data_IF_873648941135
#
_entry.id   IF_873648941135
#
_cell.length_a   1.000
_cell.length_b   1.000
_cell.length_c   1.000
_cell.angle_alpha   90.00
_cell.angle_beta   90.00
_cell.angle_gamma   90.00
#
_symmetry.space_group_name_H-M   'P 1'
#
loop_
_entity.id
_entity.type
_entity.pdbx_description
1 polymer ?
#
# COMPACT_ATOMS: atom_id res chain seq x y z
N UNK A 1 -56.14 39.60 46.49
CA UNK A 1 -56.34 39.02 47.81
C UNK A 1 -55.68 37.71 47.79
N UNK A 2 -54.52 37.42 47.96
CA UNK A 2 -53.85 36.41 48.18
C UNK A 2 -54.48 35.00 48.78
N UNK A 3 -53.85 33.75 48.73
CA UNK A 3 -53.88 32.92 49.25
C UNK A 3 -52.52 31.94 48.39
N UNK A 4 -51.72 31.30 49.05
CA UNK A 4 -50.36 30.61 48.77
C UNK A 4 -50.28 29.37 49.38
N UNK A 5 -50.42 28.55 48.58
CA UNK A 5 -50.80 26.97 49.10
C UNK A 5 -49.55 26.03 48.58
N UNK A 6 -47.87 26.34 50.09
CA UNK A 6 -46.92 25.82 49.74
C UNK A 6 -47.40 23.77 49.67
N UNK A 7 -47.55 23.29 48.72
CA UNK A 7 -47.56 21.99 48.89
C UNK A 7 -46.46 21.38 48.48
N UNK A 8 -45.83 20.63 50.45
CA UNK A 8 -44.26 20.39 50.09
C UNK A 8 -44.51 18.52 49.34
N UNK A 9 -43.90 18.37 48.52
CA UNK A 9 -43.40 17.29 48.40
C UNK A 9 -42.16 16.73 48.83
N UNK A 10 -41.74 15.88 49.48
CA UNK A 10 -40.65 14.88 50.12
C UNK A 10 -40.17 14.43 49.29
N UNK A 11 -38.68 13.99 49.24
CA UNK A 11 -37.69 13.81 48.56
C UNK A 11 -37.97 12.25 48.48
N UNK A 12 -38.14 11.49 47.34
CA UNK A 12 -37.54 9.95 47.40
C UNK A 12 -37.10 10.04 46.04
N UNK A 13 -36.08 10.54 45.89
CA UNK A 13 -35.12 10.22 44.32
C UNK A 13 -34.00 8.78 45.00
N UNK A 14 -35.56 7.46 44.60
CA UNK A 14 -34.61 6.60 44.58
C UNK A 14 -33.53 6.77 42.91
N UNK A 15 -32.34 6.10 43.54
CA UNK A 15 -31.29 5.75 42.69
C UNK A 15 -31.71 4.57 41.86
N UNK A 16 -32.44 4.63 40.74
CA UNK A 16 -32.18 3.37 39.84
C UNK A 16 -30.86 3.86 39.14
N UNK A 17 -29.80 3.06 39.66
CA UNK A 17 -28.26 2.69 39.33
C UNK A 17 -28.77 1.76 37.82
N UNK A 18 -27.99 2.07 36.86
CA UNK A 18 -27.95 1.45 35.91
C UNK A 18 -27.48 0.12 36.22
N UNK A 19 -28.23 -1.10 35.92
CA UNK A 19 -27.98 -2.21 35.92
C UNK A 19 -26.98 -2.53 34.94
N UNK A 20 -25.99 -2.15 35.32
CA UNK A 20 -24.91 -2.99 34.06
C UNK A 20 -24.94 -4.53 34.42
N UNK A 21 -25.41 -5.06 33.22
CA UNK A 21 -25.32 -6.32 33.16
C UNK A 21 -24.25 -6.58 32.75
N UNK A 22 -23.42 -7.16 33.58
CA UNK A 22 -22.10 -7.93 33.98
C UNK A 22 -22.61 -9.48 33.56
N UNK A 23 -22.34 -10.02 32.40
CA UNK A 23 -22.44 -11.19 32.18
C UNK A 23 -22.20 -11.70 30.56
N UNK A 24 -21.61 -10.98 30.12
CA UNK A 24 -21.18 -11.44 28.72
C UNK A 24 -19.70 -12.00 28.93
N UNK A 25 -19.80 -13.52 29.21
CA UNK A 25 -18.66 -14.19 29.26
C UNK A 25 -17.40 -14.40 28.45
N UNK A 26 -16.41 -13.70 28.40
CA UNK A 26 -15.45 -13.62 27.68
C UNK A 26 -15.02 -15.53 26.94
N UNK A 27 -15.91 -16.00 27.02
CA UNK A 27 -15.41 -17.06 25.74
C UNK A 27 -15.50 -16.90 24.56
N UNK A 28 -14.43 -16.37 24.17
CA UNK A 28 -14.14 -15.34 22.45
C UNK A 28 -13.00 -17.39 22.31
N UNK A 29 -13.63 -18.09 21.44
CA UNK A 29 -12.87 -19.07 21.35
C UNK A 29 -11.45 -18.48 20.76
N UNK A 30 -10.22 -19.14 21.40
CA UNK A 30 -8.64 -18.35 21.01
C UNK A 30 -8.70 -18.29 19.82
N UNK A 31 -8.61 -17.01 19.16
CA UNK A 31 -8.57 -16.88 17.72
C UNK A 31 -7.36 -17.19 17.28
N UNK A 32 -8.00 -18.03 16.28
CA UNK A 32 -6.58 -19.26 15.53
C UNK A 32 -5.65 -18.18 15.31
N UNK A 33 -4.47 -18.45 15.62
CA UNK A 33 -3.18 -17.91 15.34
C UNK A 33 -3.08 -17.78 13.89
N UNK A 34 -3.35 -16.38 13.19
CA UNK A 34 -3.37 -15.93 12.16
C UNK A 34 -1.97 -16.90 11.45
N UNK A 35 -1.94 -17.81 10.22
CA UNK A 35 -0.43 -18.23 9.94
C UNK A 35 -0.14 -16.95 9.40
N UNK A 36 0.96 -16.61 9.36
CA UNK A 36 1.82 -15.71 8.81
C UNK A 36 1.09 -15.31 7.54
N UNK A 37 0.96 -13.77 7.64
CA UNK A 37 0.24 -13.10 6.32
C UNK A 37 0.88 -13.85 5.07
N UNK A 38 2.45 -13.91 5.13
CA UNK A 38 2.84 -14.63 3.97
C UNK A 38 2.77 -16.00 3.61
N UNK A 39 2.50 -16.73 4.56
CA UNK A 39 2.02 -18.21 3.89
C UNK A 39 0.62 -18.00 3.33
N UNK A 40 -0.57 -16.96 3.88
CA UNK A 40 -1.77 -16.94 3.52
C UNK A 40 -1.68 -16.26 2.08
N UNK A 41 -0.77 -15.47 1.78
CA UNK A 41 -0.26 -14.89 0.13
C UNK A 41 -0.07 -16.34 -0.62
N UNK A 42 0.76 -16.82 -0.63
CA UNK A 42 1.01 -17.93 -1.30
C UNK A 42 -0.24 -19.06 -1.70
N UNK A 43 -0.59 -19.44 -0.33
CA UNK A 43 -1.77 -19.99 -0.54
C UNK A 43 -3.13 -19.66 -1.67
N UNK A 44 -2.89 -18.42 -2.14
CA UNK A 44 -3.89 -18.08 -2.96
C UNK A 44 -3.12 -18.53 -4.45
N UNK A 45 -2.16 -18.77 -4.62
CA UNK A 45 -1.42 -19.49 -5.82
C UNK A 45 -1.73 -20.54 -6.07
N UNK A 46 -2.32 -21.56 -4.86
CA UNK A 46 -2.80 -23.07 -5.00
C UNK A 46 -3.99 -23.28 -5.94
N UNK A 47 -4.46 -21.75 -6.19
CA UNK A 47 -5.76 -22.15 -7.15
C UNK A 47 -5.73 -22.14 -8.30
N UNK A 48 -4.74 -21.86 -8.58
CA UNK A 48 -4.19 -22.21 -10.42
C UNK A 48 -4.21 -23.14 -11.14
N UNK A 49 -4.79 -23.10 -12.55
CA UNK A 49 -4.29 -24.19 -13.40
C UNK A 49 -3.04 -24.16 -14.08
N UNK A 50 -2.32 -25.16 -14.29
CA UNK A 50 -0.68 -25.35 -14.95
C UNK A 50 -0.97 -24.05 -16.06
N UNK A 51 -1.60 -23.84 -16.68
CA UNK A 51 -1.71 -22.91 -17.84
C UNK A 51 -1.35 -21.53 -17.03
N UNK A 52 -2.20 -21.31 -16.52
CA UNK A 52 -1.95 -20.14 -15.23
C UNK A 52 -0.72 -19.84 -14.86
N UNK A 53 -0.06 -21.09 -14.24
CA UNK A 53 1.90 -20.73 -13.55
C UNK A 53 2.57 -20.95 -15.12
N UNK A 54 2.26 -21.12 -16.10
CA UNK A 54 3.37 -20.92 -17.51
C UNK A 54 2.76 -19.56 -17.47
N UNK A 55 1.67 -19.00 -17.86
CA UNK A 55 1.37 -17.22 -17.83
C UNK A 55 2.01 -16.56 -17.01
N UNK A 56 2.34 -16.97 -15.45
CA UNK A 56 2.68 -16.27 -14.65
C UNK A 56 4.07 -16.36 -14.96
N UNK A 57 4.52 -17.24 -15.39
CA UNK A 57 6.11 -17.32 -15.56
C UNK A 57 6.52 -16.14 -16.34
N UNK A 58 5.99 -15.95 -17.47
CA UNK A 58 6.55 -15.09 -18.41
C UNK A 58 6.08 -14.35 -17.95
N UNK A 59 4.98 -13.51 -17.34
CA UNK A 59 4.88 -12.22 -16.92
C UNK A 59 5.82 -12.14 -15.57
N UNK A 60 6.43 -12.76 -14.69
CA UNK A 60 7.53 -12.34 -13.93
C UNK A 60 8.19 -12.22 -14.63
N UNK A 61 8.96 -12.85 -15.77
CA UNK A 61 10.24 -12.73 -16.36
C UNK A 61 10.03 -10.89 -17.48
N UNK A 62 8.42 -10.69 -18.18
CA UNK A 62 8.48 -9.73 -18.34
C UNK A 62 8.51 -8.59 -17.49
N UNK A 63 8.51 -8.28 -16.46
CA UNK A 63 8.22 -7.97 -15.25
C UNK A 63 9.65 -7.10 -15.30
N UNK A 64 10.15 -8.51 -14.89
CA UNK A 64 11.68 -8.28 -14.56
C UNK A 64 12.89 -7.62 -15.80
N UNK A 65 12.23 -7.82 -17.00
CA UNK A 65 12.89 -7.37 -17.97
C UNK A 65 12.48 -5.84 -18.10
N UNK A 66 10.99 -5.19 -17.54
CA UNK A 66 10.94 -4.03 -17.49
C UNK A 66 11.51 -3.26 -17.05
N UNK A 67 12.02 -3.84 -15.61
CA UNK A 67 12.28 -3.61 -14.43
C UNK A 67 14.34 -2.88 -14.71
N UNK A 68 14.86 -4.20 -15.33
CA UNK A 68 16.14 -3.58 -16.19
C UNK A 68 16.10 -3.10 -16.93
N UNK A 69 15.29 -2.72 -17.91
CA UNK A 69 14.99 -1.47 -19.03
C UNK A 69 15.02 -0.20 -18.36
N UNK A 70 14.59 -0.09 -17.04
CA UNK A 70 14.03 1.23 -16.20
C UNK A 70 16.05 1.83 -16.10
N UNK A 71 16.51 0.21 -15.58
CA UNK A 71 18.18 1.15 -14.76
C UNK A 71 18.92 1.42 -16.47
N UNK A 72 18.65 0.83 -17.35
CA UNK A 72 19.27 0.94 -18.50
C UNK A 72 19.24 2.14 -19.21
N UNK A 73 18.52 3.00 -18.51
CA UNK A 73 17.87 4.26 -19.56
C UNK A 73 18.90 5.18 -18.73
N UNK A 74 19.27 4.95 -17.28
CA UNK A 74 20.46 5.54 -16.76
C UNK A 74 21.75 5.37 -16.90
N UNK A 75 22.21 4.35 -18.06
CA UNK A 75 23.33 3.76 -18.28
C UNK A 75 23.61 4.88 -19.51
N UNK A 76 21.99 5.22 -20.48
CA UNK A 76 22.54 5.49 -22.02
C UNK A 76 22.43 7.14 -21.41
N UNK A 77 21.78 8.00 -20.56
CA UNK A 77 21.94 9.05 -19.80
C UNK A 77 23.34 9.61 -19.62
N UNK A 78 23.89 8.78 -18.89
CA UNK A 78 25.35 8.68 -18.31
C UNK A 78 25.98 8.79 -19.71
N UNK A 79 26.04 7.87 -20.82
CA UNK A 79 26.78 8.02 -21.96
C UNK A 79 26.38 9.54 -22.79
N UNK A 80 25.36 10.01 -22.73
CA UNK A 80 24.60 11.18 -22.99
C UNK A 80 25.86 12.12 -22.39
N UNK A 81 26.25 12.39 -21.48
CA UNK A 81 26.18 13.29 -20.34
C UNK A 81 27.91 13.44 -20.64
N UNK A 82 28.56 12.17 -20.57
CA UNK A 82 30.11 12.05 -21.29
C UNK A 82 29.89 13.14 -22.67
N UNK A 83 29.29 12.57 -23.57
CA UNK A 83 29.22 12.93 -25.29
C UNK A 83 28.96 14.30 -25.05
N UNK A 84 28.33 15.04 -24.38
CA UNK A 84 27.68 16.52 -23.95
C UNK A 84 29.16 17.18 -22.96
N UNK A 85 29.90 16.52 -22.58
CA UNK A 85 31.19 16.97 -21.49
C UNK A 85 32.17 16.99 -23.04
N UNK A 86 32.89 15.96 -23.61
CA UNK A 86 33.45 16.05 -24.47
C UNK A 86 33.46 17.15 -26.06
N UNK A 87 32.32 17.34 -26.14
CA UNK A 87 31.79 18.93 -26.77
C UNK A 87 32.71 20.16 -26.06
N UNK A 88 32.02 20.08 -25.13
CA UNK A 88 32.55 21.74 -24.23
C UNK A 88 34.17 21.84 -24.42
N UNK A 89 34.63 20.77 -24.00
CA UNK A 89 35.71 20.66 -23.79
C UNK A 89 36.87 20.82 -25.11
N UNK A 90 36.65 20.14 -26.58
CA UNK A 90 37.02 19.42 -27.04
C UNK A 90 36.78 20.55 -28.71
N UNK A 91 35.69 21.07 -28.35
CA UNK A 91 34.30 21.73 -29.54
C UNK A 91 34.10 20.54 -30.21
N UNK A 92 33.24 20.94 -31.47
CA UNK A 92 32.28 20.21 -32.27
C UNK A 92 33.23 19.33 -33.28
N UNK A 93 33.05 18.21 -33.08
CA UNK A 93 33.81 16.90 -33.84
C UNK A 93 33.20 16.41 -35.48
N UNK A 94 33.65 16.58 -36.15
CA UNK A 94 33.29 15.68 -37.28
C UNK A 94 32.84 14.49 -36.76
N UNK A 95 31.19 14.50 -37.09
CA UNK A 95 30.80 13.08 -36.73
C UNK A 95 29.79 13.26 -35.50
N UNK A 96 29.81 14.63 -34.54
CA UNK A 96 28.98 14.35 -33.30
C UNK A 96 27.46 14.11 -33.19
N UNK A 97 26.77 14.72 -34.41
CA UNK A 97 25.29 14.63 -34.66
C UNK A 97 25.37 13.35 -35.06
N UNK A 98 26.50 12.52 -35.55
CA UNK A 98 26.08 11.01 -36.08
C UNK A 98 25.65 10.12 -34.26
N UNK A 99 27.01 10.50 -33.50
CA UNK A 99 27.27 9.87 -32.03
C UNK A 99 25.97 10.52 -31.76
N UNK A 100 25.66 11.50 -31.49
CA UNK A 100 24.16 11.39 -30.72
C UNK A 100 23.30 11.26 -30.72
N UNK A 101 23.36 11.60 -32.57
CA UNK A 101 21.94 10.97 -33.30
C UNK A 101 21.76 9.19 -32.58
N UNK A 102 22.96 8.23 -33.01
CA UNK A 102 22.78 6.81 -32.60
C UNK A 102 22.61 6.71 -30.94
N UNK A 103 22.98 7.56 -29.70
CA UNK A 103 22.49 7.60 -28.64
C UNK A 103 21.09 7.91 -27.96
N UNK A 104 20.57 9.00 -28.86
CA UNK A 104 19.38 9.39 -29.08
C UNK A 104 18.23 7.79 -29.23
N UNK A 105 18.79 7.65 -30.48
CA UNK A 105 18.08 6.50 -31.04
C UNK A 105 17.88 5.16 -29.88
N UNK A 106 19.20 4.58 -29.03
CA UNK A 106 19.16 4.21 -28.03
C UNK A 106 17.89 4.12 -27.08
N UNK A 107 17.59 5.01 -26.43
CA UNK A 107 16.50 5.36 -25.87
C UNK A 107 15.14 5.17 -26.25
N UNK A 108 15.01 5.14 -27.85
CA UNK A 108 13.86 4.84 -28.46
C UNK A 108 13.70 3.19 -28.39
N UNK A 109 14.71 2.73 -28.62
CA UNK A 109 14.67 1.06 -28.42
C UNK A 109 14.58 0.76 -27.24
N UNK A 110 14.97 1.09 -25.94
CA UNK A 110 14.36 0.91 -24.51
C UNK A 110 13.56 1.56 -24.53
N UNK A 111 12.90 2.04 -25.02
CA UNK A 111 11.54 2.57 -24.47
C UNK A 111 10.49 1.48 -25.32
N UNK A 112 10.90 1.57 -26.74
CA UNK A 112 9.78 0.26 -27.17
C UNK A 112 10.00 -1.05 -26.60
N UNK A 113 11.23 -1.64 -26.30
CA UNK A 113 11.01 -3.07 -25.42
C UNK A 113 10.48 -2.48 -24.17
N UNK A 114 10.66 -1.43 -23.58
CA UNK A 114 9.85 -1.29 -22.47
C UNK A 114 8.32 -1.24 -22.25
N UNK A 115 7.59 -0.45 -23.20
CA UNK A 115 6.40 -0.58 -23.75
C UNK A 115 5.97 -1.89 -23.80
N UNK A 116 6.67 -2.74 -24.49
CA UNK A 116 6.35 -4.19 -24.60
C UNK A 116 6.03 -5.12 -23.91
N UNK A 117 7.19 -5.22 -22.99
CA UNK A 117 7.65 -5.60 -21.45
C UNK A 117 6.70 -5.25 -20.66
N UNK A 118 5.95 -4.16 -20.26
CA UNK A 118 5.17 -3.50 -19.20
C UNK A 118 4.07 -3.80 -20.10
N UNK A 119 3.32 -3.86 -21.16
CA UNK A 119 2.02 -4.19 -21.62
C UNK A 119 1.73 -5.72 -21.25
N UNK A 120 3.17 -6.39 -21.78
CA UNK A 120 2.92 -7.86 -21.45
C UNK A 120 2.63 -8.31 -20.19
N UNK A 121 3.46 -7.50 -19.04
CA UNK A 121 3.57 -8.05 -17.55
C UNK A 121 2.30 -8.08 -17.14
N UNK A 122 1.33 -6.78 -17.18
CA UNK A 122 0.54 -5.78 -16.63
C UNK A 122 -0.87 -6.64 -17.27
N UNK A 123 -0.52 -7.25 -18.64
CA UNK A 123 -1.94 -7.65 -19.13
C UNK A 123 -1.74 -9.29 -18.68
N UNK A 124 -0.71 -9.96 -18.39
CA UNK A 124 -1.04 -11.18 -18.35
C UNK A 124 -0.98 -11.58 -16.67
N UNK A 125 -1.16 -10.22 -15.54
CA UNK A 125 -1.31 -10.66 -14.43
C UNK A 125 -2.19 -10.33 -13.96
N UNK A 126 -2.59 -9.44 -14.80
CA UNK A 126 -4.37 -9.02 -14.46
C UNK A 126 -5.06 -9.91 -15.13
N UNK A 127 -4.83 -11.11 -16.14
CA UNK A 127 -5.59 -11.95 -16.48
C UNK A 127 -5.42 -12.86 -15.77
N UNK A 128 -4.44 -13.45 -15.22
CA UNK A 128 -3.84 -14.43 -14.29
C UNK A 128 -4.80 -14.08 -12.45
N UNK A 129 -4.60 -13.37 -12.28
CA UNK A 129 -5.24 -12.78 -11.28
C UNK A 129 -6.61 -13.03 -11.30
N UNK A 130 -7.56 -12.64 -12.54
CA UNK A 130 -9.05 -12.51 -12.56
C UNK A 130 -9.29 -14.20 -12.33
N UNK A 131 -8.26 -15.02 -13.29
CA UNK A 131 -8.42 -16.67 -12.63
C UNK A 131 -8.56 -17.63 -11.38
N UNK A 132 -7.16 -16.71 -10.63
CA UNK A 132 -7.10 -17.17 -9.45
C UNK A 132 -8.24 -16.74 -8.54
N UNK A 133 -8.92 -15.58 -8.32
CA UNK A 133 -9.73 -15.20 -7.69
C UNK A 133 -11.37 -15.52 -8.08
N UNK A 134 -11.22 -16.08 -9.29
CA UNK A 134 -12.26 -16.93 -9.87
C UNK A 134 -12.52 -18.22 -9.29
N UNK A 135 -11.77 -18.75 -9.16
CA UNK A 135 -11.30 -20.11 -8.65
C UNK A 135 -10.97 -19.90 -7.03
N UNK A 136 -10.72 -19.12 -6.48
CA UNK A 136 -11.14 -18.92 -5.16
C UNK A 136 -12.42 -18.61 -4.69
N UNK A 137 -13.30 -17.88 -5.09
CA UNK A 137 -14.53 -17.46 -4.76
C UNK A 137 -15.12 -18.74 -5.30
N UNK A 138 -15.37 -19.54 -6.06
CA UNK A 138 -16.11 -20.71 -6.51
C UNK A 138 -15.78 -21.63 -5.20
N UNK A 139 -14.22 -21.72 -4.66
CA UNK A 139 -14.30 -22.95 -3.48
C UNK A 139 -14.69 -22.06 -2.34
N UNK A 140 -14.48 -21.24 -1.70
CA UNK A 140 -15.26 -20.39 -0.96
C UNK A 140 -16.68 -20.73 -0.75
N UNK A 141 -17.44 -20.33 -2.11
CA UNK A 141 -18.79 -20.47 -2.07
C UNK A 141 -19.09 -21.60 -1.86
N UNK A 142 -18.06 -22.68 -2.64
CA UNK A 142 -18.50 -24.66 -2.28
C UNK A 142 -18.63 -24.42 -0.72
N UNK A 143 -17.65 -24.15 -0.11
CA UNK A 143 -17.33 -24.57 1.36
C UNK A 143 -18.36 -23.75 2.19
N UNK A 144 -18.29 -22.29 1.96
CA UNK A 144 -19.77 -21.89 2.58
C UNK A 144 -21.35 -23.02 2.39
N UNK A 145 -21.77 -23.38 1.13
CA UNK A 145 -22.82 -24.23 1.24
C UNK A 145 -23.00 -25.27 1.84
N UNK A 146 -21.86 -26.22 1.66
CA UNK A 146 -21.52 -27.19 3.06
C UNK A 146 -21.32 -26.81 4.49
N UNK A 147 -21.45 -25.57 4.86
CA UNK A 147 -21.99 -25.24 6.64
C UNK A 147 -22.97 -26.03 6.88
N UNK A 148 -23.34 -26.37 8.51
CA UNK A 148 -24.32 -26.64 8.60
C UNK A 148 -25.16 -24.95 8.75
N UNK A 149 -26.37 -25.29 9.02
CA UNK A 149 -27.36 -23.82 8.97
C UNK A 149 -27.21 -23.21 10.29
N UNK A 150 -26.81 -24.01 11.70
CA UNK A 150 -26.15 -23.51 12.94
C UNK A 150 -24.54 -23.10 12.88
N UNK A 151 -23.94 -22.64 11.59
CA UNK A 151 -23.02 -21.86 11.43
C UNK A 151 -23.73 -20.40 11.10
N UNK A 152 -24.69 -20.26 10.27
CA UNK A 152 -25.20 -18.84 9.78
C UNK A 152 -26.13 -18.55 11.06
N UNK A 153 -26.68 -19.25 12.10
CA UNK A 153 -27.76 -18.54 12.73
C UNK A 153 -26.99 -18.29 14.35
N UNK A 154 -26.17 -19.01 14.53
CA UNK A 154 -25.39 -18.72 15.63
C UNK A 154 -23.90 -17.90 15.97
N UNK A 155 -23.81 -17.26 14.59
CA UNK A 155 -22.51 -16.21 14.29
C UNK A 155 -23.19 -15.16 15.14
N UNK A 156 -22.48 -15.16 16.77
CA UNK A 156 -22.96 -14.15 17.52
C UNK A 156 -22.20 -12.44 17.21
N UNK A 157 -22.50 -12.16 15.69
CA UNK A 157 -22.03 -10.41 15.60
C UNK A 157 -22.47 -10.06 14.23
N UNK A 158 -23.11 -11.18 13.54
CA UNK A 158 -23.40 -10.63 11.98
C UNK A 158 -22.34 -11.21 11.17
N UNK A 159 -21.41 -11.65 11.73
CA UNK A 159 -19.80 -12.03 11.09
C UNK A 159 -20.37 -12.79 10.31
N UNK A 160 -21.34 -14.59 10.42
CA UNK A 160 -21.65 -15.48 10.04
C UNK A 160 -22.74 -15.17 9.19
N UNK A 161 -23.44 -14.32 8.94
CA UNK A 161 -24.82 -13.98 8.00
C UNK A 161 -24.78 -14.13 6.70
N UNK A 162 -25.77 -14.45 5.92
CA UNK A 162 -25.56 -14.31 4.43
C UNK A 162 -25.01 -13.52 3.26
N UNK A 163 -25.54 -12.17 4.26
CA UNK A 163 -24.94 -11.30 3.26
C UNK A 163 -23.79 -10.70 3.70
N UNK A 164 -23.16 -11.27 4.59
CA UNK A 164 -21.61 -10.82 5.44
C UNK A 164 -20.63 -12.15 4.25
N UNK A 165 -21.17 -12.82 4.58
CA UNK A 165 -20.26 -14.41 3.67
C UNK A 165 -20.24 -14.19 2.30
N UNK A 166 -21.63 -13.29 1.92
CA UNK A 166 -21.13 -12.87 0.13
C UNK A 166 -20.59 -11.68 -0.10
N UNK A 167 -20.48 -10.92 0.97
CA UNK A 167 -19.86 -9.36 0.80
C UNK A 167 -18.25 -9.80 0.98
N UNK A 168 -17.94 -10.42 2.06
CA UNK A 168 -16.15 -10.97 2.18
C UNK A 168 -15.88 -11.54 0.69
N UNK A 169 -16.68 -12.33 -0.37
CA UNK A 169 -16.22 -13.10 -1.21
C UNK A 169 -16.26 -12.25 -2.54
N UNK A 170 -17.11 -11.50 -2.42
CA UNK A 170 -17.05 -9.85 -3.34
C UNK A 170 -15.91 -8.96 -3.09
N UNK A 171 -15.47 -8.47 -1.83
CA UNK A 171 -14.92 -7.40 -1.41
C UNK A 171 -13.65 -7.77 -1.56
N UNK A 172 -13.68 -9.28 -0.59
CA UNK A 172 -11.86 -9.72 -0.12
C UNK A 172 -11.63 -10.20 -1.59
N UNK A 173 -12.16 -10.64 -2.52
CA UNK A 173 -11.85 -11.05 -3.59
C UNK A 173 -11.31 -9.92 -4.64
N UNK A 174 -12.01 -9.27 -4.56
CA UNK A 174 -11.39 -7.59 -5.38
C UNK A 174 -9.68 -6.98 -5.26
N UNK A 175 -10.00 -7.31 -3.35
CA UNK A 175 -8.48 -7.19 -2.78
C UNK A 175 -7.45 -8.04 -3.01
N UNK A 176 -7.42 -9.17 -2.89
CA UNK A 176 -6.98 -10.28 -3.46
C UNK A 176 -5.99 -10.07 -5.05
N UNK A 177 -7.54 -10.04 -5.72
CA UNK A 177 -7.22 -9.72 -7.37
C UNK A 177 -6.39 -8.43 -7.53
N UNK A 178 -6.76 -7.15 -6.92
CA UNK A 178 -5.31 -5.88 -7.49
C UNK A 178 -4.18 -5.98 -6.47
N UNK A 179 -4.17 -7.35 -5.38
CA UNK A 179 -2.89 -7.19 -5.06
C UNK A 179 -2.05 -8.38 -5.82
N UNK A 180 -2.62 -9.34 -6.28
CA UNK A 180 -2.23 -10.57 -7.37
C UNK A 180 -1.72 -9.99 -8.61
N UNK A 181 -2.46 -8.44 -9.00
CA UNK A 181 -2.41 -8.03 -10.05
C UNK A 181 -1.44 -6.78 -10.05
N UNK A 182 -1.91 -6.07 -9.66
CA UNK A 182 -0.96 -4.93 -10.16
C UNK A 182 0.15 -4.35 -8.72
N UNK A 183 0.05 -4.92 -7.71
CA UNK A 183 0.76 -4.88 -6.53
C UNK A 183 2.16 -5.84 -6.86
N UNK A 184 1.57 -6.95 -7.40
CA UNK A 184 2.69 -8.02 -6.79
C UNK A 184 3.63 -7.92 -8.33
N UNK A 185 3.07 -6.94 -9.92
CA UNK A 185 3.89 -6.97 -10.77
C UNK A 185 4.62 -5.84 -10.20
N UNK A 186 4.56 -4.94 -9.91
CA UNK A 186 5.25 -3.74 -9.46
C UNK A 186 6.23 -3.64 -8.87
N UNK A 187 5.85 -4.87 -8.00
CA UNK A 187 7.01 -4.88 -6.31
C UNK A 187 7.92 -6.32 -7.46
N UNK A 188 7.62 -6.92 -8.14
CA UNK A 188 8.82 -7.56 -9.07
C UNK A 188 9.58 -6.52 -9.66
N UNK A 189 8.82 -5.55 -10.84
CA UNK A 189 9.56 -4.48 -11.17
C UNK A 189 10.25 -3.97 -10.71
N UNK A 190 9.93 -3.24 -9.39
CA UNK A 190 10.67 -2.58 -8.02
C UNK A 190 12.37 -3.14 -7.92
N UNK A 191 11.94 -4.42 -7.48
CA UNK A 191 12.83 -5.50 -6.84
C UNK A 191 14.22 -5.14 -8.70
N UNK A 192 13.70 -5.46 -9.31
CA UNK A 192 14.15 -5.96 -10.18
C UNK A 192 15.75 -4.58 -10.96
N UNK A 193 14.78 -3.64 -10.91
CA UNK A 193 14.78 -2.49 -11.16
C UNK A 193 16.25 -1.97 -9.59
N UNK A 194 16.12 -2.41 -8.87
CA UNK A 194 17.12 -2.00 -7.77
C UNK A 194 18.21 -2.97 -7.88
N UNK A 195 18.04 -4.03 -8.02
CA UNK A 195 19.15 -5.31 -8.42
C UNK A 195 20.18 -4.84 -9.87
N UNK A 196 19.50 -4.89 -10.48
CA UNK A 196 19.98 -3.99 -11.70
C UNK A 196 20.65 -2.75 -12.00
N UNK A 197 20.42 -1.20 -11.07
CA UNK A 197 20.18 -0.45 -10.86
C UNK A 197 21.44 -0.07 -9.74
N UNK A 198 21.75 -1.78 -9.21
CA UNK A 198 22.95 -1.55 -7.88
C UNK A 198 24.30 -1.93 -9.13
N UNK A 199 23.93 -3.80 -9.40
CA UNK A 199 24.67 -4.12 -10.87
C UNK A 199 25.67 -3.25 -11.72
N UNK A 200 24.69 -2.15 -12.22
CA UNK A 200 25.02 -1.13 -12.92
C UNK A 200 26.11 0.00 -12.31
N UNK A 201 25.53 0.13 -11.38
CA UNK A 201 26.67 1.19 -10.14
C UNK A 201 28.01 1.02 -9.61
N UNK A 202 27.75 -0.44 -9.60
CA UNK A 202 28.87 -1.11 -8.66
C UNK A 202 30.36 -1.28 -9.98
N UNK A 203 29.71 -1.83 -11.25
CA UNK A 203 30.44 -1.81 -12.55
C UNK A 203 31.21 -0.61 -12.96
N UNK A 204 30.28 0.77 -12.75
CA UNK A 204 30.62 1.80 -13.02
C UNK A 204 31.49 2.69 -12.35
N UNK A 205 31.27 2.81 -10.73
CA UNK A 205 32.00 3.41 -9.32
C UNK A 205 32.31 2.71 -8.21
N UNK A 206 32.45 1.92 -8.12
CA UNK A 206 32.55 0.55 -6.80
C UNK A 206 32.55 1.77 -5.66
N UNK A 207 33.61 2.37 -5.40
CA UNK A 207 34.03 3.51 -4.13
C UNK A 207 32.46 4.64 -4.27
N UNK A 208 31.74 4.98 -5.16
CA UNK A 208 31.02 5.98 -4.80
C UNK A 208 29.76 4.83 -4.71
N UNK A 209 29.97 3.77 -5.36
CA UNK A 209 28.55 3.31 -4.84
C UNK A 209 28.18 2.56 -3.60
N UNK A 210 29.33 2.64 -2.81
CA UNK A 210 29.46 1.99 -0.95
C UNK A 210 28.99 3.79 -0.39
N UNK A 211 29.42 4.92 -0.52
CA UNK A 211 29.07 5.99 -0.27
C UNK A 211 27.53 6.10 -0.32
N UNK A 212 26.86 5.77 -1.83
CA UNK A 212 25.19 5.64 -1.67
C UNK A 212 25.11 4.81 -1.09
N UNK A 213 24.69 4.32 -0.59
CA UNK A 213 24.62 2.83 -0.29
C UNK A 213 24.28 2.94 0.89
N UNK A 214 24.62 4.05 1.99
CA UNK A 214 24.47 5.11 3.36
C UNK A 214 22.85 5.17 2.88
N UNK A 215 22.27 5.21 1.76
CA UNK A 215 20.89 6.56 1.90
C UNK A 215 19.80 5.24 1.81
N UNK A 216 20.29 4.21 1.15
CA UNK A 216 19.09 3.36 0.94
C UNK A 216 18.67 2.52 2.79
N UNK A 217 19.19 2.24 3.58
CA UNK A 217 19.00 2.45 5.60
C UNK A 217 18.58 3.70 5.94
N UNK A 218 18.71 4.33 5.67
CA UNK A 218 18.44 5.80 5.88
C UNK A 218 16.95 6.28 5.30
N UNK A 219 16.42 5.45 4.24
CA UNK A 219 15.36 5.96 3.48
C UNK A 219 14.54 4.61 4.62
N UNK A 220 15.24 3.55 4.63
CA UNK A 220 14.35 2.41 5.20
C UNK A 220 13.99 2.58 6.75
N UNK A 221 14.79 3.25 7.16
CA UNK A 221 14.67 3.87 9.00
C UNK A 221 13.24 5.41 8.92
N UNK A 222 13.52 5.88 8.03
CA UNK A 222 12.25 7.17 8.12
C UNK A 222 11.02 6.65 7.33
N UNK A 223 11.05 5.83 6.18
CA UNK A 223 9.94 4.75 5.72
C UNK A 223 9.35 4.08 6.34
N UNK A 224 9.87 3.40 7.23
CA UNK A 224 9.63 1.76 8.15
C UNK A 224 9.58 2.52 9.45
N UNK A 225 9.53 2.97 9.87
CA UNK A 225 9.75 4.05 11.12
C UNK A 225 7.97 4.36 11.39
N UNK A 226 8.39 5.56 10.28
CA UNK A 226 7.09 6.21 10.28
C UNK A 226 5.76 5.10 9.77
N UNK A 227 5.71 4.22 8.73
CA UNK A 227 4.91 3.00 8.94
C UNK A 227 4.49 2.10 9.80
N UNK A 228 5.43 2.21 10.94
CA UNK A 228 4.72 1.49 12.14
C UNK A 228 4.23 2.28 12.85
N UNK A 229 4.19 3.23 12.70
CA UNK A 229 3.39 4.33 13.62
C UNK A 229 2.26 4.55 12.94
N UNK A 230 1.92 4.78 11.69
CA UNK A 230 0.71 4.65 10.69
C UNK A 230 -0.48 3.25 11.01
N UNK A 231 0.52 1.90 11.11
CA UNK A 231 -0.23 0.88 11.27
C UNK A 231 -1.07 1.23 12.69
N UNK A 232 -0.64 1.49 13.64
CA UNK A 232 -1.19 1.73 15.18
C UNK A 232 -2.14 2.29 14.68
N UNK A 233 -2.30 3.49 14.34
CA UNK A 233 -3.32 4.26 14.15
C UNK A 233 -4.12 4.39 13.09
N UNK A 234 -3.99 3.02 11.98
CA UNK A 234 -4.91 2.93 11.22
C UNK A 234 -5.75 1.72 11.80
N UNK A 235 -5.40 1.02 12.26
CA UNK A 235 -5.83 0.20 13.50
C UNK A 235 -6.88 0.49 14.35
N UNK A 236 -6.36 1.72 14.75
CA UNK A 236 -8.07 2.22 15.97
C UNK A 236 -8.25 3.10 15.27
N UNK A 237 -8.11 3.42 13.55
CA UNK A 237 -9.51 4.53 13.14
C UNK A 237 -10.26 3.29 12.51
N UNK A 238 -9.67 2.04 12.31
CA UNK A 238 -10.83 1.00 11.71
C UNK A 238 -11.50 0.69 12.89
N UNK A 239 -11.19 0.08 14.23
CA UNK A 239 -12.00 0.12 14.99
C UNK A 239 -13.23 1.16 15.31
N UNK A 240 -12.68 2.80 15.60
CA UNK A 240 -13.96 3.69 15.28
C UNK A 240 -14.55 3.61 14.30
N UNK A 241 -14.44 3.07 13.09
CA UNK A 241 -14.92 3.04 11.99
C UNK A 241 -16.19 2.00 11.68
N UNK A 242 -15.38 0.98 12.79
CA UNK A 242 -16.43 -0.34 12.49
C UNK A 242 -17.58 -0.06 14.04
N UNK A 243 -17.55 0.42 14.90
CA UNK A 243 -18.23 0.87 15.94
C UNK A 243 -19.24 2.31 15.22
N UNK A 244 -18.87 2.83 14.60
CA UNK A 244 -19.80 3.56 13.98
C UNK A 244 -20.54 3.27 13.13
N UNK A 245 -20.19 2.06 12.18
CA UNK A 245 -20.69 0.62 11.19
C UNK A 245 -21.98 0.09 12.07
N UNK A 246 -21.47 -0.60 13.49
CA UNK A 246 -22.70 -0.89 13.53
C UNK A 246 -23.80 -0.35 14.55
N UNK A 247 -23.24 0.84 15.12
CA UNK A 247 -24.35 1.89 15.89
C UNK A 247 -25.37 2.34 14.43
N UNK A 248 -24.67 2.79 13.15
CA UNK A 248 -25.49 3.53 12.24
C UNK A 248 -26.57 1.96 11.56
N UNK A 249 -25.73 0.92 11.67
CA UNK A 249 -26.63 -0.64 11.24
C UNK A 249 -27.71 -0.79 12.18
N UNK A 250 -27.89 -0.68 13.59
CA UNK A 250 -28.36 -0.56 14.40
C UNK A 250 -29.61 0.23 14.64
N UNK A 251 -29.19 1.32 14.36
CA UNK A 251 -30.24 2.89 14.15
C UNK A 251 -31.19 2.53 13.01
N UNK A 252 -30.62 2.12 11.53
CA UNK A 252 -31.35 1.89 10.93
C UNK A 252 -32.29 0.57 10.72
N UNK A 253 -31.85 -0.06 11.47
CA UNK A 253 -32.63 -1.54 11.67
C UNK A 253 -33.82 -1.12 12.69
N UNK A 254 -33.71 0.09 13.72
CA UNK A 254 -34.81 0.71 14.70
C UNK A 254 -35.52 1.67 14.05
N UNK A 255 -35.31 2.40 12.36
CA UNK A 255 -36.16 3.56 12.11
C UNK A 255 -37.43 3.83 12.76
N UNK A 256 -38.26 2.67 12.48
CA UNK A 256 -39.82 2.99 13.75
C UNK A 256 -39.69 3.53 14.56
N UNK A 257 -39.00 2.70 15.52
CA UNK A 257 -38.56 3.37 16.92
C UNK A 257 -38.15 5.04 17.08
N UNK A 258 -36.89 4.95 16.36
CA UNK A 258 -36.78 6.63 15.96
C UNK A 258 -37.28 7.79 15.82
N UNK A 259 -38.38 7.24 14.82
CA UNK A 259 -39.19 7.96 14.65
C UNK A 259 -40.21 8.51 15.31
N UNK A 260 -40.95 7.27 15.42
CA UNK A 260 -41.88 7.64 16.91
C UNK A 260 -41.59 8.04 17.96
N UNK A 261 -40.51 7.70 18.23
CA UNK A 261 -39.99 8.63 19.61
C UNK A 261 -39.28 9.90 19.53
N UNK A 262 -39.01 10.68 18.15
CA UNK A 262 -38.72 11.72 17.66
C UNK A 262 -37.16 12.00 18.11
N UNK A 263 -36.23 10.70 18.15
CA UNK A 263 -34.87 10.75 18.51
C UNK A 263 -33.63 10.92 17.39
N UNK A 264 -34.23 11.55 16.37
CA UNK A 264 -33.25 11.92 14.98
C UNK A 264 -32.02 12.39 15.33
N UNK A 265 -32.21 13.86 16.16
CA UNK A 265 -31.38 14.56 16.67
C UNK A 265 -30.32 13.92 17.31
N UNK A 266 -30.94 12.87 18.69
CA UNK A 266 -29.64 12.61 19.39
C UNK A 266 -28.70 10.78 18.79
N UNK A 267 -29.49 10.51 18.33
CA UNK A 267 -28.91 9.72 17.01
C UNK A 267 -27.63 9.76 16.50
N UNK A 268 -28.08 11.02 15.51
CA UNK A 268 -27.26 11.76 15.00
C UNK A 268 -25.96 12.60 15.41
N UNK A 269 -26.42 12.91 16.79
CA UNK A 269 -25.01 13.55 17.70
C UNK A 269 -24.35 12.45 17.71
N UNK A 270 -24.85 11.35 18.80
CA UNK A 270 -24.02 10.09 19.00
C UNK A 270 -23.15 9.66 17.17
N UNK A 271 -23.59 9.39 16.63
CA UNK A 271 -22.88 9.03 15.07
C UNK A 271 -21.93 9.81 15.14
N UNK A 272 -22.10 11.02 15.21
CA UNK A 272 -21.69 12.43 14.62
C UNK A 272 -19.77 12.20 15.94
N UNK A 273 -20.23 12.06 17.37
CA UNK A 273 -19.21 12.07 18.04
C UNK A 273 -18.07 10.62 17.72
N UNK A 274 -18.77 9.82 16.97
CA UNK A 274 -17.93 8.63 16.62
C UNK A 274 -17.01 9.14 15.43
N UNK A 275 -17.33 9.94 14.70
CA UNK A 275 -16.96 10.57 13.26
C UNK A 275 -16.22 11.89 13.89
N UNK A 276 -16.03 12.41 14.81
CA UNK A 276 -15.57 13.48 15.26
C UNK A 276 -13.90 12.88 16.12
N UNK A 277 -14.12 11.42 16.29
CA UNK A 277 -13.11 11.21 17.52
C UNK A 277 -12.07 10.74 16.02
N UNK A 278 -12.91 9.92 15.24
CA UNK A 278 -12.64 9.44 14.11
C UNK A 278 -11.22 10.47 13.28
N UNK A 279 -12.43 11.49 13.30
CA UNK A 279 -11.41 12.62 12.23
C UNK A 279 -9.97 13.49 13.23
N UNK A 280 -10.53 13.43 14.79
CA UNK A 280 -9.18 13.50 15.27
C UNK A 280 -7.96 13.02 15.55
N UNK A 281 -8.06 11.65 15.42
CA UNK A 281 -6.78 10.51 14.89
C UNK A 281 -6.39 11.01 13.69
N UNK A 282 -7.32 10.99 12.76
CA UNK A 282 -7.19 11.23 11.44
C UNK A 282 -6.17 12.62 11.15
N UNK A 283 -6.17 13.74 11.73
CA UNK A 283 -5.62 14.75 12.14
C UNK A 283 -4.22 14.70 12.34
N UNK A 284 -3.86 13.13 13.54
CA UNK A 284 -2.40 13.65 14.02
C UNK A 284 -1.76 12.74 12.73
N UNK A 285 -2.73 11.58 11.87
CA UNK A 285 -2.31 10.83 10.55
C UNK A 285 -1.32 11.50 9.84
N UNK A 286 -1.86 12.69 9.49
CA UNK A 286 -2.05 13.62 8.77
C UNK A 286 -0.81 14.38 8.29
N UNK A 287 0.03 14.64 9.95
CA UNK A 287 0.95 15.18 10.44
C UNK A 287 2.12 14.18 10.12
N UNK A 288 2.04 13.08 10.80
CA UNK A 288 2.95 11.62 10.39
C UNK A 288 3.26 11.68 8.99
N UNK A 289 2.24 11.88 7.98
CA UNK A 289 2.31 11.62 6.35
C UNK A 289 3.35 12.98 6.07
N UNK A 290 3.13 14.45 6.45
CA UNK A 290 3.87 14.98 5.93
C UNK A 290 5.11 15.38 6.61
N UNK A 291 5.66 14.57 7.70
CA UNK A 291 7.23 14.15 8.33
C UNK A 291 7.71 13.08 7.36
N UNK A 292 6.76 11.67 7.02
CA UNK A 292 6.92 10.58 5.82
C UNK A 292 7.32 11.05 4.89
N UNK A 293 6.86 11.75 4.30
CA UNK A 293 7.37 12.13 2.69
C UNK A 293 8.43 13.25 2.46
N UNK A 294 8.22 14.31 3.26
CA UNK A 294 8.90 15.47 3.36
C UNK A 294 10.35 14.52 4.14
N UNK A 295 10.80 14.25 4.82
CA UNK A 295 12.20 13.41 5.05
C UNK A 295 12.71 12.16 4.42
N UNK A 296 11.49 11.31 3.14
CA UNK A 296 11.71 10.75 2.22
C UNK A 296 12.34 11.47 1.31
N UNK A 297 11.63 12.97 0.81
CA UNK A 297 12.10 13.82 -0.91
C UNK A 297 13.87 14.32 0.08
N UNK A 298 13.58 14.61 1.67
CA UNK A 298 14.68 15.68 1.67
C UNK A 298 16.10 14.41 1.73
N UNK A 299 15.73 13.18 1.97
CA UNK A 299 17.18 12.50 2.37
C UNK A 299 17.72 12.07 0.44
N UNK A 300 16.32 11.94 -0.03
CA UNK A 300 16.83 11.61 -1.59
C UNK A 300 17.44 12.77 -2.07
N UNK A 301 16.92 13.87 -1.93
CA UNK A 301 17.96 15.09 -2.72
C UNK A 301 19.17 15.29 -2.03
N UNK A 302 19.57 14.92 -0.69
CA UNK A 302 20.78 15.34 0.12
C UNK A 302 21.40 14.03 -0.11
N UNK A 303 21.08 12.87 -0.47
CA UNK A 303 21.95 11.93 -1.36
C UNK A 303 22.30 12.26 -2.63
N UNK A 304 21.35 12.68 -3.70
CA UNK A 304 21.76 13.60 -4.95
C UNK A 304 23.01 14.54 -4.82
N UNK A 305 22.76 15.16 -3.69
CA UNK A 305 24.00 16.07 -3.22
C UNK A 305 24.87 15.43 -2.85
N UNK A 306 24.86 14.59 -1.80
CA UNK A 306 26.06 13.94 -1.31
C UNK A 306 27.14 13.23 -2.54
N UNK A 307 26.04 12.46 -3.66
CA UNK A 307 27.00 11.61 -5.03
C UNK A 307 27.05 12.64 -5.72
N UNK A 308 26.89 13.81 -5.78
CA UNK A 308 27.62 14.94 -6.54
C UNK A 308 29.14 15.44 -6.28
N UNK A 309 28.93 15.89 -4.75
CA UNK A 309 29.93 16.49 -3.99
C UNK A 309 31.13 15.47 -4.22
N UNK A 310 30.63 14.22 -3.69
CA UNK A 310 31.61 13.38 -3.81
C UNK A 310 32.40 12.56 -4.96
N UNK A 311 31.27 12.71 -6.40
CA UNK A 311 31.68 12.31 -7.81
C UNK A 311 32.92 13.71 -8.05
N UNK A 312 32.14 14.77 -7.63
CA UNK A 312 33.42 15.99 -8.31
C UNK A 312 34.55 15.68 -7.50
N UNK A 313 34.59 15.24 -6.56
CA UNK A 313 35.78 15.41 -6.01
C UNK A 313 36.54 14.06 -6.38
N UNK A 314 36.18 13.23 -6.76
CA UNK A 314 36.88 11.58 -7.06
C UNK A 314 37.27 12.39 -8.39
N UNK A 315 36.41 12.89 -9.09
CA UNK A 315 37.05 13.58 -10.88
C UNK A 315 38.49 14.62 -10.52
N UNK A 316 38.48 15.40 -9.33
CA UNK A 316 39.51 16.52 -9.24
C UNK A 316 40.44 15.30 -8.65
N UNK A 317 40.36 14.44 -8.00
CA UNK A 317 41.86 13.38 -7.74
C UNK A 317 42.06 12.64 -8.89
N UNK A 318 41.62 12.37 -10.13
CA UNK A 318 41.94 11.73 -11.24
C UNK A 318 41.89 10.30 -10.98
N UNK A 319 40.85 10.24 -10.15
CA UNK A 319 39.83 8.42 -9.67
C UNK A 319 38.70 8.23 -11.18
N UNK A 320 38.22 9.53 -11.55
CA UNK A 320 37.30 9.00 -12.39
C UNK A 320 37.62 10.41 -13.67
N UNK A 321 37.48 9.46 -14.57
CA UNK A 321 37.96 10.57 -16.39
C UNK A 321 36.46 10.75 -16.60
N UNK A 322 35.44 10.42 -16.82
CA UNK A 322 34.06 10.31 -17.41
C UNK A 322 33.16 11.02 -16.95
N UNK A 323 32.36 11.81 -16.92
CA UNK A 323 31.47 13.12 -15.89
C UNK A 323 30.64 12.18 -15.99
N UNK A 324 29.93 11.13 -17.03
CA UNK A 324 28.93 10.65 -17.32
C UNK A 324 28.87 9.55 -16.02
N UNK A 325 29.82 8.95 -15.96
CA UNK A 325 30.23 8.10 -14.72
C UNK A 325 29.26 8.32 -13.33
N UNK A 326 29.20 9.36 -13.43
CA UNK A 326 28.91 10.20 -12.32
C UNK A 326 27.14 9.70 -11.93
N UNK A 327 26.51 9.85 -13.32
CA UNK A 327 25.08 10.08 -13.72
C UNK A 327 24.57 8.93 -14.14
N UNK A 328 25.47 7.74 -13.88
CA UNK A 328 25.43 6.51 -14.40
C UNK A 328 24.77 6.05 -13.36
#
# INVERSE_FOLDING_TARGET
MAVSEKVDHGQDTQDASPVILEGASTDDPPAAKDPSGFKSFFRVFQYGSPMIYFLQSIAILAAIASGVGLAMVNVVMGRFITLLGDVSVSGTSDGFIDTVSTTALYFVYIGIVRFVCTYLYSSLMTYNAYHFVRNLQRTYLQAAFSQEIGFYDTGSSGTNSAGSVSMQATTNGKLIQSGVAEKLGLFIQAISTFFAAFIIAFISQWKLTFIIICIVPTILIVVGGVSIFDAFINNDLFRLYGQAGSYAENVLGATRTIHAFSLRDRVVGKYYSFLKEAYDRGMKKNKLYGVMFGGQYFVIYAGMGLAFWQGFAMMDRGEVQDLGTIFT
#
